data_IF_723907581711
#
_entry.id   IF_723907581711
#
_cell.length_a   1.000
_cell.length_b   1.000
_cell.length_c   1.000
_cell.angle_alpha   90.00
_cell.angle_beta   90.00
_cell.angle_gamma   90.00
#
_symmetry.space_group_name_H-M   'P 1'
#
loop_
_entity.id
_entity.type
_entity.pdbx_description
1 polymer ?
#
# COMPACT_ATOMS: atom_id res chain seq x y z
N UNK A 1 -38.12 -24.71 -24.58
CA UNK A 1 -37.45 -24.75 -26.03
C UNK A 1 -37.42 -22.79 -26.26
N UNK A 2 -36.60 -22.64 -25.99
CA UNK A 2 -35.12 -21.68 -26.17
C UNK A 2 -33.75 -21.63 -26.12
N UNK A 3 -32.91 -21.94 -27.12
CA UNK A 3 -31.53 -21.87 -27.68
C UNK A 3 -31.42 -20.31 -27.64
N UNK A 4 -30.28 -20.03 -26.81
CA UNK A 4 -29.01 -18.79 -26.96
C UNK A 4 -27.57 -19.16 -26.62
N UNK A 5 -26.75 -18.88 -27.94
CA UNK A 5 -25.38 -19.35 -28.04
C UNK A 5 -24.43 -19.57 -26.47
N UNK A 6 -23.77 -20.38 -26.59
CA UNK A 6 -22.42 -20.73 -25.80
C UNK A 6 -21.89 -19.33 -25.65
N UNK A 7 -21.74 -18.18 -24.90
CA UNK A 7 -20.95 -17.61 -23.89
C UNK A 7 -20.24 -18.48 -22.61
N UNK A 8 -19.17 -18.97 -22.98
CA UNK A 8 -17.98 -19.41 -21.73
C UNK A 8 -18.09 -18.32 -20.55
N UNK A 9 -19.30 -18.85 -20.05
CA UNK A 9 -18.81 -18.31 -18.22
C UNK A 9 -17.93 -19.28 -17.40
N UNK A 10 -16.84 -18.05 -16.62
CA UNK A 10 -17.43 -17.76 -15.98
C UNK A 10 -18.17 -18.80 -14.65
N UNK A 11 -17.92 -19.11 -13.44
CA UNK A 11 -18.16 -19.08 -12.61
C UNK A 11 -16.62 -19.24 -11.05
N UNK A 12 -16.70 -17.53 -9.99
CA UNK A 12 -17.21 -17.61 -9.16
C UNK A 12 -17.53 -18.89 -8.39
N UNK A 13 -17.25 -18.84 -7.33
CA UNK A 13 -17.08 -19.12 -5.97
C UNK A 13 -17.15 -18.40 -4.49
N UNK A 14 -17.35 -17.68 -4.17
CA UNK A 14 -17.33 -16.72 -2.77
C UNK A 14 -17.82 -17.78 -1.78
N UNK A 15 -17.12 -18.08 -1.11
CA UNK A 15 -17.78 -18.80 0.92
C UNK A 15 -17.88 -17.40 1.82
N UNK A 16 -19.09 -17.29 1.66
CA UNK A 16 -19.12 -16.49 3.05
C UNK A 16 -20.53 -17.30 3.77
N UNK A 17 -20.70 -17.01 5.33
CA UNK A 17 -21.66 -17.83 6.33
C UNK A 17 -21.98 -19.11 6.34
N UNK A 18 -21.36 -19.99 7.72
CA UNK A 18 -22.59 -19.88 8.97
C UNK A 18 -21.67 -20.78 10.19
N UNK A 19 -22.31 -20.00 11.13
CA UNK A 19 -20.99 -20.07 12.23
C UNK A 19 -21.49 -21.34 12.85
N UNK A 20 -20.09 -21.41 13.26
CA UNK A 20 -19.73 -22.67 14.83
C UNK A 20 -20.19 -21.67 15.63
N UNK A 21 -21.25 -22.08 16.69
CA UNK A 21 -21.35 -21.39 18.09
C UNK A 21 -21.20 -23.06 18.80
N UNK A 22 -19.65 -22.76 19.77
CA UNK A 22 -19.56 -23.43 21.23
C UNK A 22 -18.55 -23.17 21.44
N UNK A 23 -18.36 -22.79 22.97
CA UNK A 23 -17.35 -23.37 23.73
C UNK A 23 -16.45 -24.30 23.60
N UNK A 24 -15.37 -24.41 23.11
CA UNK A 24 -14.19 -25.13 24.00
C UNK A 24 -12.94 -24.63 24.22
N UNK A 25 -12.42 -23.95 25.54
CA UNK A 25 -11.34 -23.59 26.26
C UNK A 25 -10.42 -24.70 26.23
N UNK A 26 -9.33 -24.46 25.15
CA UNK A 26 -8.56 -24.76 24.85
C UNK A 26 -7.23 -24.11 24.99
N UNK A 27 -7.12 -23.59 26.84
CA UNK A 27 -5.70 -23.46 27.14
C UNK A 27 -4.83 -24.33 26.38
N UNK A 28 -3.42 -24.25 25.99
CA UNK A 28 -2.11 -25.09 25.78
C UNK A 28 -1.05 -23.95 25.98
N UNK A 29 -0.19 -24.08 27.05
CA UNK A 29 0.58 -23.19 27.19
C UNK A 29 1.81 -23.68 26.43
N UNK A 30 3.48 -23.24 26.40
CA UNK A 30 4.58 -23.22 26.04
C UNK A 30 4.96 -23.70 25.12
N UNK A 31 6.38 -22.55 24.40
CA UNK A 31 7.48 -22.98 24.50
C UNK A 31 7.89 -23.78 23.22
N UNK A 32 9.00 -23.30 22.16
CA UNK A 32 9.39 -23.01 20.55
C UNK A 32 10.09 -24.12 20.72
N UNK A 33 10.27 -25.34 19.54
CA UNK A 33 10.77 -26.31 19.11
C UNK A 33 11.24 -26.23 17.51
N UNK A 34 12.56 -26.54 17.12
CA UNK A 34 13.45 -27.27 16.00
C UNK A 34 11.91 -26.96 14.44
N UNK A 35 12.48 -26.08 13.56
CA UNK A 35 12.01 -26.22 12.10
C UNK A 35 11.75 -27.43 11.45
N UNK A 36 11.87 -28.48 11.87
CA UNK A 36 11.87 -30.23 11.28
C UNK A 36 10.58 -30.58 11.46
N UNK A 37 10.36 -30.64 13.13
CA UNK A 37 8.69 -30.54 13.48
C UNK A 37 7.89 -29.78 12.54
N UNK A 38 7.99 -28.51 12.25
CA UNK A 38 7.45 -28.28 11.47
C UNK A 38 6.89 -28.84 9.94
N UNK A 39 8.10 -28.61 9.51
CA UNK A 39 7.76 -29.41 7.85
C UNK A 39 6.47 -30.99 7.96
N UNK A 40 7.20 -31.53 9.07
CA UNK A 40 6.43 -32.83 9.46
C UNK A 40 5.07 -32.27 9.72
N UNK A 41 4.64 -31.35 11.01
CA UNK A 41 3.33 -31.31 11.23
C UNK A 41 2.65 -30.53 9.76
N UNK A 42 2.85 -29.99 9.10
CA UNK A 42 2.19 -29.73 7.74
C UNK A 42 2.24 -30.80 6.45
N UNK A 43 3.10 -31.67 6.49
CA UNK A 43 3.07 -32.77 5.61
C UNK A 43 1.88 -33.91 6.07
N UNK A 44 1.91 -34.42 7.26
CA UNK A 44 1.32 -35.01 7.90
C UNK A 44 -0.08 -34.46 7.58
N UNK A 45 -0.35 -33.13 8.01
CA UNK A 45 -1.74 -32.88 8.00
C UNK A 45 -2.33 -32.74 6.34
N UNK A 46 -1.20 -32.33 5.41
CA UNK A 46 -1.73 -32.01 4.06
C UNK A 46 -2.43 -33.76 3.42
N UNK A 47 -1.79 -34.67 3.88
CA UNK A 47 -2.05 -35.63 3.74
C UNK A 47 -3.61 -36.19 3.67
N UNK A 48 -4.13 -35.78 5.24
CA UNK A 48 -5.21 -36.64 5.90
C UNK A 48 -6.58 -35.49 4.79
N UNK A 49 -6.28 -34.16 4.62
CA UNK A 49 -7.27 -33.61 4.13
C UNK A 49 -7.14 -34.01 2.32
N UNK A 50 -6.35 -34.49 1.90
CA UNK A 50 -6.46 -35.15 0.31
C UNK A 50 -7.12 -36.36 0.50
N UNK A 51 -6.98 -37.27 1.50
CA UNK A 51 -7.69 -38.60 1.58
C UNK A 51 -8.73 -38.69 1.91
N UNK A 52 -9.72 -37.50 2.22
CA UNK A 52 -11.06 -37.63 3.18
C UNK A 52 -11.84 -36.27 1.90
N UNK A 53 -11.35 -36.47 0.65
CA UNK A 53 -11.75 -35.64 -0.65
C UNK A 53 -12.31 -36.70 -1.72
N UNK A 54 -11.52 -37.61 -1.65
CA UNK A 54 -12.12 -38.80 -2.25
C UNK A 54 -13.36 -39.68 -1.98
N UNK A 55 -13.55 -40.21 -0.75
CA UNK A 55 -14.70 -40.80 -0.22
C UNK A 55 -16.05 -40.45 -0.17
N UNK A 56 -16.21 -38.62 -0.55
CA UNK A 56 -17.19 -37.90 -0.60
C UNK A 56 -17.74 -37.39 -1.78
N UNK A 57 -17.50 -38.42 -2.86
CA UNK A 57 -17.87 -37.62 -4.20
C UNK A 57 -18.24 -39.54 -5.10
N UNK A 58 -17.90 -40.25 -4.08
CA UNK A 58 -18.76 -41.92 -4.81
C UNK A 58 -18.92 -42.61 -3.31
N UNK A 59 -20.98 -42.30 -3.48
CA UNK A 59 -21.91 -42.54 -2.51
C UNK A 59 -22.84 -41.91 -2.67
N UNK A 60 -23.97 -42.45 -3.32
CA UNK A 60 -25.33 -42.26 -3.56
C UNK A 60 -26.19 -41.49 -4.20
N UNK A 61 -25.85 -41.46 -5.31
CA UNK A 61 -27.20 -41.21 -6.15
C UNK A 61 -28.61 -41.07 -5.56
N UNK A 62 -29.85 -40.36 -6.44
CA UNK A 62 -31.24 -40.75 -6.42
C UNK A 62 -31.41 -39.07 -4.87
N UNK A 63 -32.17 -38.64 -5.49
CA UNK A 63 -33.52 -38.41 -5.61
C UNK A 63 -34.11 -37.49 -4.07
N UNK A 64 -34.60 -36.04 -4.17
CA UNK A 64 -35.80 -35.52 -3.68
C UNK A 64 -35.67 -34.79 -2.31
N UNK A 65 -36.53 -33.95 -1.99
CA UNK A 65 -36.75 -33.18 -1.53
C UNK A 65 -36.25 -32.20 0.39
N UNK A 66 -36.39 -31.03 -0.19
CA UNK A 66 -36.14 -29.86 1.21
C UNK A 66 -37.34 -29.70 1.29
N UNK A 67 -37.59 -29.87 2.74
CA UNK A 67 -39.06 -29.48 3.30
C UNK A 67 -39.54 -28.33 3.72
N UNK A 68 -40.31 -26.97 4.16
CA UNK A 68 -40.84 -25.72 4.01
C UNK A 68 -40.30 -24.98 5.88
N UNK A 69 -39.96 -26.63 6.58
CA UNK A 69 -39.06 -25.95 8.12
C UNK A 69 -38.07 -25.37 8.03
N UNK A 70 -37.07 -25.19 6.95
CA UNK A 70 -36.03 -24.45 6.66
C UNK A 70 -35.77 -23.16 6.80
N UNK A 71 -36.97 -22.75 6.73
CA UNK A 71 -36.77 -20.94 6.08
C UNK A 71 -37.32 -20.56 7.80
N UNK A 72 -37.73 -20.73 8.50
CA UNK A 72 -37.74 -19.91 9.51
C UNK A 72 -36.80 -20.14 10.62
N UNK A 73 -35.97 -21.26 10.54
CA UNK A 73 -34.23 -21.22 10.54
C UNK A 73 -33.33 -20.10 10.45
N UNK A 74 -33.57 -20.13 9.11
CA UNK A 74 -32.76 -18.96 8.52
C UNK A 74 -32.72 -17.77 9.18
N UNK A 75 -34.35 -17.43 9.40
CA UNK A 75 -34.74 -16.04 9.38
C UNK A 75 -34.15 -15.71 11.10
N UNK A 76 -33.97 -16.37 12.00
CA UNK A 76 -33.37 -16.00 13.27
C UNK A 76 -32.25 -15.59 13.44
N UNK A 77 -31.48 -16.22 12.16
CA UNK A 77 -29.97 -16.00 12.26
C UNK A 77 -29.52 -15.06 11.31
N UNK A 78 -30.18 -13.94 10.89
CA UNK A 78 -29.35 -13.05 10.14
C UNK A 78 -30.36 -11.90 9.87
N UNK A 79 -30.98 -11.48 10.49
CA UNK A 79 -31.74 -9.89 10.66
C UNK A 79 -31.50 -9.08 9.95
N UNK A 80 -30.37 -9.16 9.44
CA UNK A 80 -30.19 -8.02 8.11
C UNK A 80 -29.37 -8.24 6.76
N UNK A 81 -29.39 -9.88 6.70
CA UNK A 81 -28.81 -10.06 5.55
C UNK A 81 -29.95 -10.45 4.41
N UNK A 82 -30.30 -9.65 3.62
CA UNK A 82 -30.65 -9.80 1.91
C UNK A 82 -31.82 -9.08 2.25
N UNK A 83 -32.35 -8.32 1.42
CA UNK A 83 -33.27 -7.63 0.93
C UNK A 83 -33.71 -7.84 0.01
N UNK A 84 -34.19 -8.66 -1.11
CA UNK A 84 -34.27 -9.21 -2.15
C UNK A 84 -35.31 -10.06 -1.33
N UNK A 85 -36.78 -9.96 -2.26
CA UNK A 85 -37.52 -10.54 -2.09
C UNK A 85 -37.85 -11.04 -3.78
N UNK A 86 -39.10 -11.65 -3.89
CA UNK A 86 -38.97 -12.49 -5.70
C UNK A 86 -40.62 -12.13 -5.63
N UNK A 87 -41.05 -11.36 -6.74
CA UNK A 87 -42.39 -11.01 -7.19
C UNK A 87 -43.11 -11.96 -7.17
N UNK A 88 -44.73 -12.40 -7.59
CA UNK A 88 -45.71 -13.55 -7.68
C UNK A 88 -45.15 -13.94 -9.30
N UNK A 89 -43.87 -13.83 -10.12
CA UNK A 89 -43.55 -14.48 -11.60
C UNK A 89 -42.15 -14.68 -11.09
N UNK A 90 -41.77 -14.65 -9.75
CA UNK A 90 -40.34 -14.87 -9.80
C UNK A 90 -39.65 -14.28 -9.55
N UNK A 91 -39.21 -13.40 -10.20
CA UNK A 91 -38.34 -12.11 -10.33
C UNK A 91 -37.48 -11.81 -9.33
N UNK A 92 -36.66 -11.03 -9.13
CA UNK A 92 -35.91 -10.17 -7.74
C UNK A 92 -36.59 -9.01 -7.58
N UNK A 93 -36.67 -8.40 -6.45
CA UNK A 93 -37.23 -6.74 -6.56
C UNK A 93 -36.54 -6.16 -5.29
N UNK A 94 -35.83 -5.09 -4.86
CA UNK A 94 -35.49 -4.88 -3.94
C UNK A 94 -36.34 -4.00 -3.04
N UNK A 95 -36.45 -4.37 -1.67
CA UNK A 95 -37.40 -3.57 -0.67
C UNK A 95 -36.80 -2.30 -0.12
N UNK A 96 -37.04 -0.91 -0.35
CA UNK A 96 -36.52 0.08 0.27
C UNK A 96 -36.76 -0.20 1.91
N UNK A 97 -35.87 -0.25 2.80
CA UNK A 97 -35.31 -0.26 3.93
C UNK A 97 -35.42 1.58 4.64
N UNK A 98 -36.77 1.95 5.23
CA UNK A 98 -36.58 3.32 6.13
C UNK A 98 -35.56 2.97 7.38
N UNK A 99 -34.76 3.34 7.67
CA UNK A 99 -33.78 3.11 8.93
C UNK A 99 -34.08 4.55 9.77
N UNK A 100 -34.82 4.29 11.17
CA UNK A 100 -34.75 5.12 11.94
C UNK A 100 -33.31 5.94 12.31
N UNK A 101 -33.87 7.09 13.15
CA UNK A 101 -32.82 8.25 12.96
C UNK A 101 -31.60 7.81 14.20
N UNK A 102 -29.98 8.13 14.48
CA UNK A 102 -29.19 8.10 15.46
C UNK A 102 -29.41 8.26 16.76
N UNK A 103 -28.99 8.27 17.82
CA UNK A 103 -29.08 9.15 19.38
C UNK A 103 -28.14 10.38 19.42
N UNK A 104 -28.63 11.44 19.59
CA UNK A 104 -28.02 12.73 20.02
C UNK A 104 -27.12 12.45 21.07
N UNK A 105 -25.85 12.81 20.01
CA UNK A 105 -24.67 13.43 21.04
C UNK A 105 -24.69 14.77 21.30
N UNK A 106 -24.22 15.20 22.15
CA UNK A 106 -23.97 16.43 22.62
C UNK A 106 -22.92 17.03 22.17
N UNK A 107 -23.71 18.24 21.21
CA UNK A 107 -22.71 19.38 20.63
C UNK A 107 -21.06 19.78 21.14
N UNK A 108 -20.52 20.27 20.21
CA UNK A 108 -19.02 20.82 21.00
C UNK A 108 -19.43 22.60 19.47
N UNK A 109 -19.39 23.45 20.27
CA UNK A 109 -19.47 24.93 19.84
C UNK A 109 -17.66 24.69 18.83
N UNK A 110 -17.77 25.66 17.63
CA UNK A 110 -18.72 26.89 16.97
C UNK A 110 -17.70 27.10 15.39
N UNK A 111 -18.63 27.00 14.76
CA UNK A 111 -18.19 27.90 13.33
C UNK A 111 -16.70 27.95 13.23
N UNK A 112 -16.15 27.25 11.74
CA UNK A 112 -15.22 28.07 10.36
C UNK A 112 -15.76 27.02 9.20
N UNK A 113 -16.21 28.62 8.98
CA UNK A 113 -16.02 28.17 7.15
C UNK A 113 -15.28 27.48 6.99
N UNK A 114 -15.18 26.02 7.05
CA UNK A 114 -14.85 25.49 5.73
C UNK A 114 -15.12 24.71 4.72
N UNK A 115 -15.35 24.88 3.90
CA UNK A 115 -16.14 23.98 2.86
C UNK A 115 -15.76 22.98 2.43
N UNK A 116 -15.06 22.33 3.61
CA UNK A 116 -14.70 20.74 3.14
C UNK A 116 -15.95 20.30 3.88
N UNK A 117 -16.88 19.71 3.21
CA UNK A 117 -18.36 18.92 3.99
C UNK A 117 -18.02 17.39 4.74
N UNK A 118 -16.78 18.03 6.06
CA UNK A 118 -16.81 17.04 6.53
C UNK A 118 -15.47 16.22 6.25
N UNK A 119 -15.23 16.22 4.80
CA UNK A 119 -13.97 15.61 5.29
C UNK A 119 -12.78 15.96 5.21
N UNK A 120 -11.64 14.47 5.99
CA UNK A 120 -10.76 14.74 6.07
C UNK A 120 -9.34 15.02 5.68
N UNK A 121 -7.79 16.04 5.93
CA UNK A 121 -6.96 15.92 5.41
C UNK A 121 -6.68 14.18 5.69
N UNK A 122 -5.59 14.05 4.99
CA UNK A 122 -4.89 12.74 5.03
C UNK A 122 -3.69 12.42 4.85
N UNK A 123 -2.71 12.29 5.55
CA UNK A 123 -1.23 12.01 6.05
C UNK A 123 -0.73 10.60 5.90
N UNK A 124 -0.14 9.67 4.96
CA UNK A 124 0.22 8.52 5.01
C UNK A 124 1.71 8.34 4.99
N UNK A 125 1.91 7.91 6.43
CA UNK A 125 3.36 7.73 6.56
C UNK A 125 3.44 6.05 6.67
N UNK A 126 4.94 6.11 5.70
CA UNK A 126 5.39 4.45 5.21
C UNK A 126 6.55 4.48 5.83
N UNK A 127 7.14 3.84 7.23
CA UNK A 127 8.42 3.42 7.42
C UNK A 127 8.79 2.07 6.23
N UNK A 128 10.29 2.07 5.93
CA UNK A 128 10.95 1.17 4.81
C UNK A 128 11.50 0.76 6.00
N UNK A 129 11.34 -0.94 6.24
CA UNK A 129 12.48 -2.25 6.61
C UNK A 129 12.13 -1.74 8.50
N UNK A 130 10.97 -1.18 8.73
CA UNK A 130 10.63 -1.52 10.41
C UNK A 130 10.01 -1.99 10.95
N UNK A 131 9.87 -3.24 11.46
CA UNK A 131 9.69 -4.88 11.65
C UNK A 131 8.82 -4.31 13.22
N UNK A 132 7.67 -5.19 13.27
CA UNK A 132 6.62 -4.73 14.59
C UNK A 132 7.63 -5.09 16.15
N UNK A 133 9.02 -5.94 15.99
CA UNK A 133 9.68 -5.65 17.17
C UNK A 133 10.41 -4.59 17.67
N UNK A 134 10.53 -3.62 16.79
CA UNK A 134 11.13 -2.39 16.45
C UNK A 134 10.18 -1.56 17.06
N UNK A 135 9.17 -1.21 17.00
CA UNK A 135 7.91 -0.82 17.53
C UNK A 135 7.21 -1.59 18.83
N UNK A 136 7.44 -2.39 18.73
CA UNK A 136 6.50 -3.02 20.10
C UNK A 136 7.49 -3.89 21.61
N UNK A 137 8.42 -4.03 20.92
CA UNK A 137 9.26 -5.17 21.95
C UNK A 137 10.95 -4.98 22.45
N UNK A 138 11.56 -3.95 21.78
CA UNK A 138 12.73 -3.43 22.11
C UNK A 138 12.66 -1.66 22.97
N UNK A 139 12.62 -1.96 24.82
CA UNK A 139 13.26 -0.64 25.16
C UNK A 139 14.25 0.04 24.68
N UNK A 140 15.36 -0.22 23.70
CA UNK A 140 16.14 0.56 22.80
C UNK A 140 15.69 1.23 22.45
N UNK A 141 14.47 1.80 21.87
CA UNK A 141 14.91 2.63 20.87
C UNK A 141 13.67 3.83 20.89
N UNK A 142 13.72 4.90 21.43
CA UNK A 142 12.58 5.64 22.17
C UNK A 142 12.49 6.40 21.26
N UNK A 143 10.42 6.51 20.81
CA UNK A 143 9.82 6.77 20.05
C UNK A 143 8.66 7.31 20.29
N UNK A 144 8.98 8.67 21.32
CA UNK A 144 7.48 9.44 22.12
C UNK A 144 6.79 9.67 21.05
N UNK A 145 6.94 10.16 19.80
CA UNK A 145 5.88 10.58 19.14
C UNK A 145 4.92 9.61 18.56
N UNK A 146 5.51 8.61 18.07
CA UNK A 146 4.49 7.13 17.71
C UNK A 146 4.04 6.48 18.94
N UNK A 147 4.62 6.48 20.41
CA UNK A 147 4.30 5.80 21.36
C UNK A 147 2.71 7.04 21.99
N UNK A 148 3.39 8.27 21.83
CA UNK A 148 1.82 9.36 21.50
C UNK A 148 0.83 9.05 20.74
N UNK A 149 1.05 8.89 19.31
CA UNK A 149 0.06 8.29 18.14
C UNK A 149 -0.54 7.46 18.65
N UNK A 150 0.23 5.91 19.15
CA UNK A 150 -0.23 4.84 19.32
C UNK A 150 -1.21 5.22 20.78
N UNK A 151 -1.34 6.14 21.93
CA UNK A 151 -2.34 5.98 22.71
C UNK A 151 -3.17 6.63 22.27
N UNK A 152 -3.55 7.90 21.30
CA UNK A 152 -5.04 8.77 20.83
C UNK A 152 -4.96 7.73 19.59
N UNK A 153 -4.35 6.76 19.46
CA UNK A 153 -5.01 6.23 18.14
C UNK A 153 -5.60 4.55 17.55
N UNK A 154 -5.97 4.08 16.74
CA UNK A 154 -6.25 2.60 16.33
C UNK A 154 -4.78 1.74 16.58
N UNK A 155 -4.78 0.62 16.83
CA UNK A 155 -3.44 0.07 16.44
C UNK A 155 -3.86 -1.20 16.25
N UNK A 156 -3.58 -1.38 14.77
CA UNK A 156 -3.39 -3.25 14.01
C UNK A 156 -2.16 -3.86 14.98
N UNK A 157 -3.10 -5.07 15.45
CA UNK A 157 -1.82 -6.35 16.44
C UNK A 157 -1.85 -7.58 14.95
N UNK A 158 -2.85 -7.12 13.77
CA UNK A 158 -2.70 -7.99 12.93
C UNK A 158 -2.55 -7.55 11.74
N UNK A 159 -1.68 -6.58 11.05
CA UNK A 159 -1.72 -6.10 9.46
C UNK A 159 -0.09 -6.76 9.00
N UNK A 160 0.00 -7.21 7.83
CA UNK A 160 -0.11 -7.63 6.93
C UNK A 160 0.52 -6.99 5.75
N UNK A 161 2.17 -6.86 5.50
CA UNK A 161 2.86 -6.66 3.89
C UNK A 161 3.09 -8.31 3.38
N UNK A 162 3.74 -7.90 1.68
CA UNK A 162 4.08 -8.40 1.09
C UNK A 162 5.75 -8.52 1.83
N UNK A 163 6.53 -9.07 1.77
CA UNK A 163 8.23 -9.16 2.66
C UNK A 163 9.01 -8.42 1.86
N UNK A 164 8.29 -7.48 0.80
CA UNK A 164 9.90 -6.78 -0.31
C UNK A 164 8.92 -5.20 -0.44
N UNK A 165 9.84 -4.24 -0.75
CA UNK A 165 9.45 -2.85 -0.85
C UNK A 165 8.53 -2.78 -1.72
N UNK A 166 9.12 -3.05 -3.70
CA UNK A 166 8.08 -3.18 -4.28
C UNK A 166 7.10 -3.26 -5.03
N UNK A 167 6.76 -4.63 -4.24
CA UNK A 167 5.55 -5.08 -4.59
C UNK A 167 4.90 -4.48 -3.40
N UNK A 168 5.34 -4.37 -2.23
CA UNK A 168 4.55 -3.69 -0.77
C UNK A 168 4.07 -1.99 -1.23
N UNK A 169 4.25 -1.42 -2.05
CA UNK A 169 4.24 0.12 -2.13
C UNK A 169 3.16 -0.27 -3.14
N UNK A 170 3.47 -1.00 -4.41
CA UNK A 170 2.52 -1.19 -5.47
C UNK A 170 0.92 -1.17 -4.41
N UNK A 171 1.41 -2.94 -3.62
CA UNK A 171 -0.27 -2.92 -3.17
C UNK A 171 -0.95 -1.77 -2.23
N UNK A 172 -0.16 -1.39 -1.77
CA UNK A 172 -0.57 -0.05 -1.02
C UNK A 172 -1.19 1.46 -1.91
N UNK A 173 -0.46 1.55 -2.75
CA UNK A 173 -0.97 2.98 -3.84
C UNK A 173 -1.95 2.18 -4.69
N UNK A 174 -2.34 1.33 -4.99
CA UNK A 174 -3.13 0.75 -6.36
C UNK A 174 -4.46 -0.15 -5.51
N UNK A 175 -4.08 -0.93 -4.00
CA UNK A 175 -4.64 -1.43 -3.36
C UNK A 175 -5.05 -3.23 -4.33
N UNK A 176 -4.50 -3.45 -5.36
CA UNK A 176 -4.39 -4.45 -6.07
C UNK A 176 -3.29 -5.41 -5.30
N UNK A 177 -3.71 -6.64 -5.18
CA UNK A 177 -2.07 -7.69 -5.16
C UNK A 177 -1.12 -7.75 -5.91
N UNK A 178 0.31 -7.88 -6.40
CA UNK A 178 1.48 -7.60 -6.73
C UNK A 178 1.43 -8.52 -8.26
N UNK A 179 0.82 -9.40 -7.99
CA UNK A 179 0.56 -10.69 -9.55
C UNK A 179 -0.55 -9.76 -10.04
N UNK A 180 -1.29 -8.75 -9.14
CA UNK A 180 -1.78 -8.03 -11.15
C UNK A 180 -1.14 -6.89 -11.76
N UNK A 181 -0.14 -6.19 -11.07
CA UNK A 181 0.57 -5.28 -11.56
C UNK A 181 1.53 -6.08 -12.99
N UNK A 182 1.90 -5.39 -13.76
CA UNK A 182 2.93 -5.70 -14.64
C UNK A 182 3.37 -6.55 -15.03
N UNK A 183 4.48 -6.69 -13.60
CA UNK A 183 5.40 -7.83 -13.27
C UNK A 183 4.96 -8.13 -12.34
N UNK A 184 4.76 -9.67 -12.14
CA UNK A 184 4.31 -10.55 -10.81
C UNK A 184 5.33 -10.13 -9.61
N UNK A 185 6.49 -10.48 -9.76
CA UNK A 185 7.20 -9.91 -8.47
C UNK A 185 7.38 -8.78 -8.35
N UNK A 186 7.03 -7.34 -8.57
CA UNK A 186 7.07 -6.14 -8.80
C UNK A 186 7.92 -5.54 -10.11
N UNK A 187 7.80 -4.51 -9.99
CA UNK A 187 8.85 -3.57 -11.11
C UNK A 187 9.51 -2.71 -9.90
N UNK A 188 10.79 -2.95 -10.00
CA UNK A 188 11.78 -2.45 -8.93
C UNK A 188 12.84 -1.30 -9.91
N UNK A 189 13.07 -0.28 -9.72
CA UNK A 189 13.48 0.73 -9.75
C UNK A 189 13.20 1.38 -11.36
N UNK A 190 14.49 2.43 -11.45
CA UNK A 190 13.90 2.96 -12.97
C UNK A 190 14.80 2.41 -13.72
N UNK A 191 15.47 1.34 -13.57
CA UNK A 191 16.53 0.26 -14.61
C UNK A 191 15.84 -1.05 -14.77
N UNK A 192 14.76 -1.57 -14.17
CA UNK A 192 14.17 -2.91 -14.59
C UNK A 192 13.25 -3.05 -15.16
N UNK A 193 12.50 -1.17 -14.61
CA UNK A 193 11.15 -0.58 -15.20
C UNK A 193 10.47 -0.50 -16.76
N UNK A 194 11.48 0.40 -17.44
CA UNK A 194 11.00 1.18 -18.71
C UNK A 194 9.56 1.59 -18.87
N UNK A 195 9.49 1.70 -17.46
CA UNK A 195 7.77 2.14 -17.14
C UNK A 195 7.65 1.65 -15.06
N UNK A 196 6.33 1.94 -14.93
CA UNK A 196 6.12 1.77 -13.58
C UNK A 196 5.68 0.09 -13.58
N UNK A 197 5.05 -0.16 -12.02
CA UNK A 197 3.72 -1.26 -11.63
C UNK A 197 2.37 -1.48 -12.35
N UNK A 198 2.24 -0.23 -12.41
CA UNK A 198 1.17 -0.06 -13.22
C UNK A 198 0.56 -0.45 -14.45
N UNK A 199 -0.56 -1.36 -14.49
CA UNK A 199 -1.02 -1.81 -15.93
C UNK A 199 -2.03 -0.68 -16.17
N UNK A 200 -2.35 -0.82 -17.64
CA UNK A 200 -3.36 0.42 -18.46
C UNK A 200 -4.74 0.26 -17.62
N UNK A 201 -5.11 1.14 -17.07
CA UNK A 201 -6.57 1.59 -16.45
C UNK A 201 -6.55 0.87 -15.22
N UNK A 202 -5.48 0.11 -14.42
CA UNK A 202 -5.07 0.89 -12.91
C UNK A 202 -5.12 2.26 -12.23
N UNK A 203 -5.69 2.83 -11.04
CA UNK A 203 -5.58 4.09 -10.66
C UNK A 203 -5.17 4.04 -9.24
N UNK A 204 -4.03 4.91 -8.97
CA UNK A 204 -3.89 4.48 -7.50
C UNK A 204 -4.59 4.94 -6.75
N UNK A 205 -4.66 5.12 -5.21
CA UNK A 205 -5.60 6.02 -3.99
C UNK A 205 -5.05 7.43 -4.20
N UNK A 206 -3.58 8.09 -4.86
CA UNK A 206 -3.46 9.02 -5.36
C UNK A 206 -4.45 10.16 -6.19
N UNK A 207 -4.32 8.95 -7.29
CA UNK A 207 -5.29 9.30 -8.45
C UNK A 207 -6.92 9.57 -8.07
N UNK A 208 -7.59 8.72 -7.18
CA UNK A 208 -8.66 8.59 -7.14
C UNK A 208 -9.04 10.21 -6.16
N UNK A 209 -8.46 10.27 -5.00
CA UNK A 209 -8.05 11.51 -4.12
C UNK A 209 -7.99 12.69 -4.76
N UNK A 210 -7.30 12.71 -5.93
CA UNK A 210 -6.94 13.41 -6.72
C UNK A 210 -8.26 14.21 -7.72
N UNK A 211 -8.69 12.83 -8.56
CA UNK A 211 -9.65 13.66 -9.68
C UNK A 211 -11.09 13.44 -9.01
N UNK A 212 -11.40 12.59 -8.06
CA UNK A 212 -12.49 12.49 -7.29
C UNK A 212 -13.22 13.02 -6.11
N UNK A 213 -12.12 13.09 -5.19
CA UNK A 213 -12.09 13.37 -3.75
C UNK A 213 -11.63 15.01 -4.33
N UNK A 214 -10.93 15.20 -4.94
CA UNK A 214 -10.45 16.97 -5.38
C UNK A 214 -9.68 17.79 -3.94
N UNK A 215 -8.52 16.54 -3.65
CA UNK A 215 -7.49 16.41 -2.70
C UNK A 215 -6.40 16.98 -3.69
N UNK A 216 -5.48 18.14 -3.16
CA UNK A 216 -3.62 18.05 -3.13
C UNK A 216 -3.21 17.24 -2.50
N UNK A 217 -2.73 16.56 -3.97
CA UNK A 217 -2.12 14.97 -3.59
C UNK A 217 -0.32 15.75 -3.61
N UNK A 218 0.75 14.87 -2.48
CA UNK A 218 1.80 15.28 -2.44
C UNK A 218 2.14 14.23 -2.11
N UNK A 219 3.57 13.97 -2.75
CA UNK A 219 4.38 12.47 -2.39
C UNK A 219 6.09 12.93 -1.65
N UNK A 220 6.44 12.61 -0.80
CA UNK A 220 7.95 12.52 0.03
C UNK A 220 8.72 10.74 -0.11
N UNK A 221 9.88 11.13 -0.52
CA UNK A 221 10.74 9.74 -0.32
C UNK A 221 10.67 8.78 -1.20
N UNK A 222 10.85 7.77 -0.60
CA UNK A 222 11.31 6.73 -1.78
C UNK A 222 9.90 5.89 -2.08
N UNK A 223 9.78 5.90 -4.01
CA UNK A 223 8.88 5.57 -4.90
C UNK A 223 9.04 4.23 -5.09
N UNK A 224 10.50 3.41 -5.37
CA UNK A 224 10.67 2.05 -5.73
C UNK A 224 9.45 1.04 -6.43
N UNK A 225 8.58 1.71 -7.23
CA UNK A 225 7.56 1.18 -8.22
C UNK A 225 7.98 0.88 -9.49
N UNK A 226 9.03 1.21 -9.81
CA UNK A 226 9.31 1.39 -11.47
C UNK A 226 9.17 2.87 -11.72
N UNK A 227 9.37 3.23 -13.22
CA UNK A 227 9.57 4.34 -13.68
C UNK A 227 10.73 4.51 -15.07
N UNK A 228 10.31 5.27 -15.87
CA UNK A 228 10.90 5.35 -17.34
C UNK A 228 12.05 6.84 -17.88
N UNK A 229 13.12 6.30 -17.45
CA UNK A 229 14.04 7.71 -17.73
C UNK A 229 13.57 8.07 -19.45
N UNK A 230 13.61 9.55 -19.35
CA UNK A 230 13.57 10.42 -20.57
C UNK A 230 14.87 9.99 -21.58
N UNK A 231 14.54 9.59 -22.41
CA UNK A 231 15.78 9.34 -23.41
C UNK A 231 15.48 10.76 -24.52
N UNK A 232 16.60 10.97 -25.39
CA UNK A 232 16.69 12.06 -26.59
C UNK A 232 16.60 10.71 -27.58
N UNK A 233 15.78 11.51 -28.82
CA UNK A 233 15.69 10.97 -29.44
C UNK A 233 16.61 10.06 -30.44
N UNK A 234 16.32 8.88 -30.39
CA UNK A 234 17.34 7.45 -31.06
C UNK A 234 18.16 7.16 -29.81
N UNK A 235 18.84 7.68 -28.80
CA UNK A 235 18.61 7.16 -27.80
C UNK A 235 18.43 5.61 -27.00
N UNK A 236 18.93 5.01 -26.62
CA UNK A 236 18.65 3.76 -25.68
C UNK A 236 19.19 3.69 -24.09
N UNK A 237 18.08 3.14 -23.36
CA UNK A 237 18.57 3.40 -21.62
C UNK A 237 19.85 3.25 -21.91
N UNK A 238 21.10 3.60 -20.84
CA UNK A 238 22.31 2.96 -20.25
C UNK A 238 21.99 2.87 -18.88
N UNK A 239 21.23 1.61 -18.71
CA UNK A 239 21.69 1.62 -17.09
C UNK A 239 22.46 1.26 -16.23
N UNK A 240 23.78 1.21 -16.40
CA UNK A 240 25.16 1.39 -16.14
C UNK A 240 25.21 2.92 -15.46
N UNK A 241 24.94 3.82 -16.34
CA UNK A 241 24.72 5.44 -15.95
C UNK A 241 23.53 5.85 -16.06
N UNK A 242 22.30 5.64 -15.21
CA UNK A 242 21.01 6.40 -15.08
C UNK A 242 21.44 8.07 -15.15
N UNK A 243 21.83 8.85 -14.69
CA UNK A 243 22.24 10.31 -13.91
C UNK A 243 23.03 10.84 -15.28
N UNK A 244 23.96 10.10 -15.59
CA UNK A 244 24.90 10.87 -16.27
C UNK A 244 24.79 10.63 -17.50
N UNK A 245 24.36 9.89 -17.89
CA UNK A 245 24.21 9.38 -19.97
C UNK A 245 24.32 10.45 -20.69
N UNK A 246 24.93 10.63 -22.03
CA UNK A 246 23.97 12.07 -22.41
C UNK A 246 23.09 11.84 -23.52
N UNK A 247 22.56 10.45 -23.50
CA UNK A 247 21.05 9.91 -24.11
C UNK A 247 20.33 10.06 -23.26
N UNK A 248 20.30 10.28 -22.22
CA UNK A 248 19.30 10.72 -20.93
C UNK A 248 18.78 11.87 -21.21
N UNK A 249 17.23 12.55 -20.93
CA UNK A 249 17.36 13.94 -21.53
C UNK A 249 16.40 14.68 -20.29
N UNK A 250 17.31 14.44 -18.93
CA UNK A 250 17.26 14.89 -18.05
C UNK A 250 16.71 16.79 -17.60
N UNK A 251 17.10 17.21 -18.42
CA UNK A 251 17.30 18.46 -18.88
C UNK A 251 16.09 19.63 -19.14
N UNK A 252 15.66 18.46 -20.16
CA UNK A 252 14.12 18.85 -20.97
C UNK A 252 13.06 18.45 -20.43
N UNK A 253 13.06 17.17 -19.93
CA UNK A 253 11.84 15.95 -19.42
C UNK A 253 11.78 15.69 -18.04
N UNK A 254 11.12 14.97 -17.78
CA UNK A 254 10.55 14.55 -16.62
C UNK A 254 10.87 13.15 -16.72
N UNK A 255 11.10 12.24 -15.19
CA UNK A 255 10.95 11.15 -14.90
C UNK A 255 9.42 10.77 -15.82
N UNK A 256 9.30 9.46 -16.53
CA UNK A 256 7.91 9.06 -16.59
C UNK A 256 7.45 8.24 -16.02
N UNK A 257 5.94 8.07 -16.00
CA UNK A 257 5.38 6.69 -15.36
C UNK A 257 6.13 6.82 -13.76
N UNK A 258 6.31 7.91 -13.28
CA UNK A 258 6.64 8.81 -12.00
C UNK A 258 5.69 9.09 -11.30
N UNK A 259 5.50 9.51 -10.20
CA UNK A 259 4.49 9.85 -9.36
C UNK A 259 3.14 10.39 -9.67
N UNK A 260 4.01 11.73 -11.01
CA UNK A 260 3.38 12.22 -11.18
C UNK A 260 1.92 11.61 -12.17
N UNK A 261 2.47 10.67 -12.91
CA UNK A 261 1.60 9.94 -13.58
C UNK A 261 0.43 8.60 -13.09
N UNK A 262 1.02 8.93 -12.00
CA UNK A 262 -0.24 7.58 -10.81
C UNK A 262 -0.93 8.62 -9.68
N UNK A 263 -1.10 9.87 -10.16
CA UNK A 263 -2.29 10.99 -9.84
C UNK A 263 -1.01 11.90 -8.61
N UNK A 264 0.12 11.97 -8.15
CA UNK A 264 0.66 12.95 -7.35
C UNK A 264 1.02 14.17 -7.88
N UNK A 265 0.42 15.40 -7.59
CA UNK A 265 0.43 16.42 -7.86
C UNK A 265 1.70 17.48 -7.85
N UNK A 266 2.02 17.10 -6.22
CA UNK A 266 3.60 17.63 -6.27
C UNK A 266 4.39 15.93 -5.76
N UNK A 267 5.56 16.14 -6.34
CA UNK A 267 6.69 14.84 -5.38
C UNK A 267 7.90 15.48 -5.29
N UNK A 268 8.48 14.93 -4.25
CA UNK A 268 10.32 15.17 -4.11
C UNK A 268 10.64 13.58 -3.47
N UNK A 269 10.78 12.53 -4.49
CA UNK A 269 11.37 11.57 -4.25
C UNK A 269 12.81 11.07 -4.68
N UNK A 270 13.30 10.00 -4.14
CA UNK A 270 14.08 9.16 -4.38
C UNK A 270 13.49 7.94 -4.99
N UNK A 271 14.19 7.04 -5.77
CA UNK A 271 13.98 5.88 -6.71
C UNK A 271 13.99 4.36 -6.02
N UNK A 272 15.04 4.31 -4.90
CA UNK A 272 15.29 3.20 -3.95
C UNK A 272 15.82 3.94 -2.43
N UNK A 273 15.64 4.77 -2.48
CA UNK A 273 16.17 5.63 -0.64
C UNK A 273 17.42 5.61 -0.98
N UNK A 274 17.76 5.28 0.87
CA UNK A 274 19.17 5.11 0.90
C UNK A 274 19.69 3.55 0.54
N UNK A 275 19.22 2.70 0.19
CA UNK A 275 19.61 0.82 0.19
C UNK A 275 20.21 1.08 -1.26
N UNK A 276 20.03 1.77 -2.36
CA UNK A 276 20.33 1.66 -3.48
C UNK A 276 20.32 2.75 -4.66
N UNK A 277 21.28 2.85 -5.61
CA UNK A 277 21.55 3.38 -6.28
C UNK A 277 20.01 4.22 -7.22
N UNK A 278 19.72 4.76 -8.20
CA UNK A 278 20.78 5.82 -7.98
C UNK A 278 20.48 7.24 -6.87
N UNK A 279 21.48 7.54 -6.38
CA UNK A 279 21.46 8.56 -4.81
C UNK A 279 21.63 9.92 -5.25
N UNK A 280 20.28 10.18 -5.56
CA UNK A 280 19.64 11.52 -6.17
C UNK A 280 18.17 11.52 -5.56
N UNK A 281 17.92 12.77 -6.08
CA UNK A 281 16.61 13.13 -5.91
C UNK A 281 15.91 13.58 -7.13
N UNK A 282 14.46 13.36 -6.83
CA UNK A 282 13.60 14.10 -8.28
C UNK A 282 12.20 15.00 -7.94
N UNK A 283 12.56 15.79 -8.08
CA UNK A 283 11.31 17.10 -7.65
C UNK A 283 10.14 16.99 -8.85
N UNK A 284 8.94 16.67 -8.65
CA UNK A 284 8.00 16.73 -9.76
C UNK A 284 8.44 15.67 -10.67
N UNK A 285 9.49 15.03 -11.03
CA UNK A 285 10.14 13.92 -12.05
C UNK A 285 11.50 14.56 -12.48
N UNK A 286 11.72 15.79 -11.67
CA UNK A 286 13.08 16.15 -12.26
C UNK A 286 14.02 16.01 -11.46
N UNK A 287 15.30 15.50 -12.89
CA UNK A 287 16.83 15.32 -11.20
C UNK A 287 17.29 16.61 -11.00
N UNK A 288 16.92 16.70 -9.44
CA UNK A 288 17.98 17.72 -9.14
C UNK A 288 19.60 17.41 -9.04
N UNK A 289 20.33 18.21 -9.41
CA UNK A 289 21.81 18.32 -8.82
C UNK A 289 22.82 17.65 -10.30
N UNK A 290 22.06 17.74 -11.11
CA UNK A 290 22.89 17.01 -12.36
C UNK A 290 23.53 16.92 -13.22
N UNK A 291 24.35 18.22 -13.12
CA UNK A 291 26.18 18.79 -12.91
C UNK A 291 26.47 18.30 -11.62
N UNK A 292 26.20 17.98 -11.03
CA UNK A 292 27.28 17.27 -9.57
C UNK A 292 27.00 15.75 -9.79
N UNK A 293 26.69 15.06 -10.84
CA UNK A 293 26.72 13.55 -10.54
C UNK A 293 28.08 13.05 -10.49
N UNK A 294 28.43 12.02 -9.24
CA UNK A 294 29.24 11.68 -9.13
C UNK A 294 28.76 10.27 -8.89
N UNK A 295 30.30 9.02 -8.63
CA UNK A 295 29.87 7.49 -8.77
C UNK A 295 30.26 7.79 -7.20
N UNK A 296 29.40 7.45 -6.21
CA UNK A 296 29.40 6.73 -5.23
C UNK A 296 29.94 5.25 -4.94
N UNK A 297 30.92 4.81 -4.00
CA UNK A 297 31.88 4.00 -3.51
C UNK A 297 31.31 3.25 -2.67
N UNK A 298 31.07 1.86 -2.59
CA UNK A 298 30.30 0.77 -1.42
C UNK A 298 31.31 1.47 -0.25
N UNK A 299 30.92 1.85 0.91
CA UNK A 299 31.52 1.92 2.10
C UNK A 299 30.87 3.36 2.72
N UNK A 300 31.56 3.99 3.68
CA UNK A 300 31.29 4.78 4.38
C UNK A 300 31.54 6.34 3.82
N UNK A 301 31.08 7.38 3.97
CA UNK A 301 31.72 8.70 3.45
C UNK A 301 31.38 9.81 4.32
N UNK A 302 32.28 10.58 4.68
CA UNK A 302 31.83 11.27 5.07
C UNK A 302 31.24 12.64 4.65
N UNK A 303 29.90 13.17 5.13
CA UNK A 303 29.44 14.28 4.36
C UNK A 303 29.35 15.82 4.71
N UNK A 304 28.83 16.56 4.18
CA UNK A 304 29.30 17.90 4.34
C UNK A 304 28.96 18.37 5.58
N UNK A 305 27.50 17.90 6.26
CA UNK A 305 27.04 18.19 6.61
C UNK A 305 27.82 17.07 8.43
N UNK A 306 28.49 16.86 8.61
CA UNK A 306 29.70 16.30 9.33
C UNK A 306 29.02 14.69 9.61
N UNK A 307 27.68 13.72 9.03
CA UNK A 307 27.48 12.96 9.19
C UNK A 307 28.40 11.22 7.89
N UNK A 308 28.01 10.70 8.64
CA UNK A 308 28.11 9.64 7.52
C UNK A 308 27.82 8.78 6.85
N UNK A 309 27.48 8.70 6.05
CA UNK A 309 26.82 8.37 4.70
C UNK A 309 27.16 6.89 4.04
N UNK A 310 26.57 5.59 4.54
CA UNK A 310 27.18 4.49 3.74
C UNK A 310 26.51 4.01 2.95
N UNK A 311 27.22 3.89 1.82
CA UNK A 311 26.84 3.23 0.60
C UNK A 311 26.93 1.77 0.51
N UNK A 312 25.48 1.31 -0.33
CA UNK A 312 25.83 0.21 -0.22
C UNK A 312 26.02 -0.92 -1.09
N UNK A 313 25.60 -0.36 -1.81
CA UNK A 313 26.15 -0.74 -3.30
C UNK A 313 26.45 0.47 -4.48
N UNK A 314 27.49 0.46 -5.27
CA UNK A 314 28.43 1.87 -6.04
C UNK A 314 27.71 1.69 -7.37
N UNK A 315 27.18 2.92 -7.33
CA UNK A 315 26.33 3.63 -8.42
C UNK A 315 25.91 5.38 -8.43
N UNK A 316 25.54 5.38 -9.55
CA UNK A 316 25.86 7.08 -9.58
C UNK A 316 24.82 7.99 -8.64
N UNK A 317 25.01 9.15 -8.51
CA UNK A 317 24.40 10.31 -7.44
C UNK A 317 24.65 11.45 -7.23
N UNK A 318 23.99 12.05 -6.55
CA UNK A 318 24.92 13.49 -6.46
C UNK A 318 25.31 13.83 -6.00
N UNK A 319 26.43 14.80 -5.97
CA UNK A 319 27.68 14.94 -4.91
C UNK A 319 26.88 15.27 -3.63
N UNK A 320 25.95 16.37 -3.50
CA UNK A 320 25.27 16.42 -2.41
C UNK A 320 24.33 15.74 -1.49
N UNK A 321 24.53 14.26 -2.11
CA UNK A 321 24.08 13.22 -1.37
C UNK A 321 24.19 12.91 -0.31
N UNK A 322 23.38 13.16 0.92
CA UNK A 322 23.56 12.69 2.27
C UNK A 322 22.90 11.90 3.09
N UNK A 323 22.79 10.47 3.09
CA UNK A 323 21.83 9.68 3.61
C UNK A 323 21.34 9.70 5.43
N UNK A 324 22.19 10.97 6.05
CA UNK A 324 21.76 11.50 7.04
C UNK A 324 20.47 12.46 7.52
N UNK A 325 20.54 12.87 6.79
CA UNK A 325 20.26 14.14 6.54
C UNK A 325 18.67 13.36 5.89
N UNK A 326 18.67 11.97 5.06
CA UNK A 326 17.21 11.78 4.26
C UNK A 326 15.92 12.20 4.43
N UNK A 327 15.80 11.48 6.00
CA UNK A 327 14.61 12.03 6.38
C UNK A 327 14.04 13.06 6.85
N UNK A 328 15.29 14.08 7.30
CA UNK A 328 14.95 15.17 8.21
C UNK A 328 14.77 15.97 6.50
N UNK A 329 15.19 15.85 5.60
CA UNK A 329 15.12 16.33 4.27
C UNK A 329 13.16 16.14 3.64
N UNK A 330 12.84 14.70 3.85
CA UNK A 330 11.47 14.40 3.31
C UNK A 330 10.98 15.23 4.51
N UNK A 331 10.91 15.66 6.01
CA UNK A 331 9.77 15.83 6.94
C UNK A 331 9.81 17.50 6.24
N UNK A 332 11.06 18.28 6.22
CA UNK A 332 11.13 19.56 5.64
C UNK A 332 10.36 19.82 4.58
N UNK A 333 10.42 18.73 3.53
CA UNK A 333 9.64 19.17 2.41
C UNK A 333 8.12 18.79 2.44
N UNK A 334 7.69 18.18 2.84
CA UNK A 334 6.25 17.43 3.76
C UNK A 334 6.01 18.96 4.37
N UNK A 335 6.77 19.05 5.09
CA UNK A 335 6.20 20.73 5.77
C UNK A 335 6.03 22.03 5.39
N UNK A 336 7.06 22.39 4.00
CA UNK A 336 7.05 23.19 2.79
C UNK A 336 5.73 23.05 2.56
N UNK A 337 5.38 21.67 1.37
CA UNK A 337 4.01 21.36 1.27
C UNK A 337 2.88 21.67 2.03
N UNK A 338 2.70 20.96 3.25
CA UNK A 338 1.53 21.69 3.98
C UNK A 338 1.44 23.20 4.26
N UNK A 339 2.87 23.58 4.99
CA UNK A 339 2.80 25.39 5.02
C UNK A 339 2.13 25.88 3.21
N UNK A 340 2.43 25.63 2.53
CA UNK A 340 2.04 26.18 0.97
C UNK A 340 0.61 26.18 1.11
N UNK A 341 0.16 25.04 1.24
CA UNK A 341 -0.86 24.14 1.15
C UNK A 341 -2.02 25.30 1.78
N UNK A 342 -1.76 25.37 3.33
CA UNK A 342 -2.69 26.28 4.22
C UNK A 342 -2.51 27.56 4.12
N UNK A 343 -1.26 28.48 3.86
CA UNK A 343 -1.68 28.95 3.38
C UNK A 343 -2.50 29.70 1.97
N UNK A 344 -1.78 29.41 0.97
CA UNK A 344 -2.70 29.44 -0.69
C UNK A 344 -4.28 28.80 -0.65
N UNK A 345 -4.47 28.09 -0.08
CA UNK A 345 -5.70 26.91 -0.02
C UNK A 345 -6.48 26.54 0.88
N UNK A 346 -6.32 27.25 1.83
CA UNK A 346 -6.55 26.15 3.70
C UNK A 346 -8.15 26.08 3.35
N UNK A 347 -8.91 25.86 2.41
CA UNK A 347 -10.22 24.65 2.32
C UNK A 347 -10.44 24.24 1.49
N UNK A 348 -8.65 24.23 1.02
CA UNK A 348 -8.78 22.76 0.05
C UNK A 348 -8.21 21.79 0.51
N UNK A 349 -8.50 20.11 0.53
CA UNK A 349 -8.48 18.99 0.82
C UNK A 349 -6.89 18.47 0.66
N UNK A 350 -5.91 18.27 1.26
CA UNK A 350 -4.63 17.34 1.00
C UNK A 350 -4.80 15.66 1.42
N UNK A 351 -3.82 15.30 0.46
CA UNK A 351 -3.11 13.87 0.59
C UNK A 351 -1.90 13.93 0.63
N UNK A 352 -1.23 13.38 1.52
CA UNK A 352 0.22 13.27 1.66
C UNK A 352 0.79 12.03 1.70
N UNK A 353 1.35 11.21 1.33
CA UNK A 353 2.21 9.70 1.42
C UNK A 353 3.53 10.46 1.50
N UNK A 354 4.13 9.85 2.57
CA UNK A 354 5.86 10.34 3.19
C UNK A 354 5.98 9.43 3.14
N UNK A 355 7.42 8.64 2.71
CA UNK A 355 7.59 7.44 2.34
C UNK A 355 9.48 7.65 3.19
N UNK A 356 9.11 6.96 4.12
CA UNK A 356 10.52 7.15 5.01
C UNK A 356 11.68 6.16 5.04
N UNK A 357 12.92 6.56 4.58
CA UNK A 357 14.06 5.29 5.02
C UNK A 357 14.36 5.06 6.27
N UNK A 358 14.77 3.75 6.12
CA UNK A 358 15.05 2.23 7.11
C UNK A 358 15.89 2.71 8.28
N UNK A 359 16.78 4.04 7.97
CA UNK A 359 17.79 4.02 9.10
C UNK A 359 17.58 4.76 10.09
N UNK A 360 16.65 5.49 9.87
CA UNK A 360 16.13 6.87 10.98
C UNK A 360 14.66 7.17 11.29
N UNK A 361 13.94 6.18 11.02
CA UNK A 361 12.02 6.42 11.06
C UNK A 361 12.27 6.87 13.12
N UNK A 362 12.97 6.08 13.84
CA UNK A 362 13.45 6.70 15.03
C UNK A 362 13.62 7.90 15.36
N UNK A 363 14.72 8.70 14.79
CA UNK A 363 14.87 10.06 14.69
C UNK A 363 13.33 11.00 14.01
N UNK A 364 13.07 10.52 13.62
CA UNK A 364 11.99 11.22 13.18
C UNK A 364 10.60 11.76 14.33
N UNK A 365 10.72 9.98 14.75
CA UNK A 365 9.39 9.85 16.37
C UNK A 365 10.13 10.75 17.54
N UNK A 366 11.54 11.26 17.59
CA UNK A 366 12.18 11.49 18.70
C UNK A 366 12.43 12.51 19.36
N UNK A 367 11.76 13.56 18.61
CA UNK A 367 11.98 15.18 18.94
C UNK A 367 10.65 15.79 19.34
#
# INVERSE_FOLDING_TARGET
MCRLPEVQSHCMLTCGGSCCVDDDIFEFPMIWGDNQQRCEFITKNTKQLWKRRQTYCEGNGNGNGATETDSEKIRSMCPNACNLTCDETGKPVLVPTTSPPPPNNPKPPTNNNNNNNGRPNILLILADDVGTGDVYTMDKVQMPNLNALMGKGIKFTDAHSTPLCAPSRYMLLSGNYPHRGRNPNGTWNMIQGDTNQFMDGQVSIAQVLKESGGYDTFMAGKYHIGGRVPLKPGAVLNKNNLLSDDGHDWNNQPLFDGPQDIGFGKSYMTDEGIQGGPYSWFRNGYLEGRDEVVTWQVGDHVTASGGTSIILNSNEGVASWDSTLYNQILVKETEEFMEEHLQKRPSDLMFMYVALGYRWAACCWGS
#
